data_IF_529185564261
#
_entry.id   IF_529185564261
#
_cell.length_a   1.000
_cell.length_b   1.000
_cell.length_c   1.000
_cell.angle_alpha   90.00
_cell.angle_beta   90.00
_cell.angle_gamma   90.00
#
_symmetry.space_group_name_H-M   'P 1'
#
loop_
_entity.id
_entity.type
_entity.pdbx_description
1 polymer ?
#
# COMPACT_ATOMS: atom_id res chain seq x y z
N UNK A 1 39.12 -42.28 -48.09
CA UNK A 1 37.87 -41.99 -49.28
C UNK A 1 36.89 -43.12 -48.19
N UNK A 2 36.20 -42.42 -47.36
CA UNK A 2 34.88 -43.36 -46.73
C UNK A 2 34.04 -42.24 -46.03
N UNK A 3 33.21 -41.93 -46.64
CA UNK A 3 31.82 -41.30 -46.49
C UNK A 3 30.84 -42.04 -44.88
N UNK A 4 31.20 -41.20 -43.70
CA UNK A 4 29.76 -41.72 -42.42
C UNK A 4 28.83 -40.66 -42.89
N UNK A 5 27.34 -41.23 -43.51
CA UNK A 5 26.58 -40.75 -43.41
C UNK A 5 25.62 -40.93 -42.28
N UNK A 6 25.23 -39.91 -41.01
CA UNK A 6 24.63 -39.67 -39.96
C UNK A 6 23.21 -38.97 -40.37
N UNK A 7 22.23 -39.99 -39.94
CA UNK A 7 20.81 -39.89 -40.37
C UNK A 7 20.40 -39.02 -38.90
N UNK A 8 19.69 -38.14 -39.71
CA UNK A 8 19.21 -36.92 -38.33
C UNK A 8 17.63 -37.86 -38.52
N UNK A 9 17.10 -38.36 -37.19
CA UNK A 9 15.99 -38.70 -36.49
C UNK A 9 15.02 -37.29 -35.98
N UNK A 10 14.54 -36.71 -36.82
CA UNK A 10 13.25 -35.53 -36.53
C UNK A 10 12.38 -36.45 -35.78
N UNK A 11 12.01 -36.16 -34.42
CA UNK A 11 10.73 -36.33 -33.43
C UNK A 11 10.52 -34.82 -33.38
N UNK A 12 8.96 -34.70 -33.55
CA UNK A 12 7.91 -33.63 -33.20
C UNK A 12 7.96 -33.48 -31.61
N UNK A 13 8.33 -32.61 -31.21
CA UNK A 13 7.13 -32.67 -29.95
C UNK A 13 5.43 -32.73 -29.80
N UNK A 14 5.07 -33.13 -28.81
CA UNK A 14 3.36 -33.03 -28.84
C UNK A 14 2.69 -32.02 -28.28
N UNK A 15 2.17 -31.58 -28.79
CA UNK A 15 1.16 -30.31 -28.80
C UNK A 15 0.33 -30.78 -27.73
N UNK A 16 0.24 -30.78 -26.60
CA UNK A 16 -1.19 -30.50 -25.35
C UNK A 16 -1.39 -28.83 -25.13
N UNK A 17 -2.37 -28.43 -26.20
CA UNK A 17 -2.84 -27.16 -26.26
C UNK A 17 -3.99 -27.56 -25.46
N UNK A 18 -3.49 -27.39 -24.37
CA UNK A 18 -4.97 -27.35 -23.05
C UNK A 18 -5.12 -25.41 -23.00
N UNK A 19 -5.45 -24.75 -23.63
CA UNK A 19 -6.02 -23.66 -23.53
C UNK A 19 -6.79 -22.89 -21.79
N UNK A 20 -6.30 -23.55 -20.84
CA UNK A 20 -6.98 -23.24 -19.57
C UNK A 20 -7.16 -21.64 -19.89
N UNK A 21 -8.57 -21.64 -19.74
CA UNK A 21 -9.24 -20.08 -19.90
C UNK A 21 -8.74 -19.35 -18.62
N UNK A 22 -8.06 -18.21 -19.13
CA UNK A 22 -7.82 -17.43 -18.27
C UNK A 22 -8.85 -16.68 -17.19
N UNK A 23 -9.46 -16.65 -15.92
CA UNK A 23 -10.78 -15.97 -15.35
C UNK A 23 -10.14 -14.32 -15.42
N UNK A 24 -11.26 -13.51 -16.14
CA UNK A 24 -10.90 -12.18 -16.35
C UNK A 24 -10.45 -11.57 -14.73
N UNK A 25 -8.94 -11.01 -14.79
CA UNK A 25 -8.51 -10.87 -13.68
C UNK A 25 -8.90 -9.72 -13.25
N UNK A 26 -9.33 -9.00 -12.23
CA UNK A 26 -10.52 -8.27 -11.47
C UNK A 26 -9.52 -6.95 -11.54
N UNK A 27 -9.68 -5.82 -12.26
CA UNK A 27 -8.95 -5.21 -12.22
C UNK A 27 -9.44 -3.61 -11.11
N UNK A 28 -8.62 -3.23 -10.10
CA UNK A 28 -9.04 -2.64 -8.81
C UNK A 28 -8.33 -1.12 -9.59
N UNK A 29 -9.78 -0.22 -9.15
CA UNK A 29 -9.56 1.54 -9.80
C UNK A 29 -7.94 1.93 -9.10
N UNK A 30 -7.30 1.27 -8.41
CA UNK A 30 -6.21 1.73 -7.25
C UNK A 30 -4.63 0.63 -7.85
N UNK A 31 -5.12 -0.54 -8.35
CA UNK A 31 -3.65 -1.25 -8.57
C UNK A 31 -3.64 -1.08 -10.00
N UNK A 32 -2.30 -1.25 -10.33
CA UNK A 32 -1.65 -1.51 -11.78
C UNK A 32 -1.15 -3.15 -11.93
N UNK A 33 -2.32 -3.66 -13.33
CA UNK A 33 -1.62 -5.16 -13.38
C UNK A 33 0.05 -4.94 -14.06
N UNK A 34 0.11 -4.17 -14.51
CA UNK A 34 1.77 -3.83 -15.40
C UNK A 34 2.78 -4.36 -14.27
N UNK A 35 3.68 -4.62 -14.06
CA UNK A 35 5.19 -5.04 -13.08
C UNK A 35 5.61 -4.15 -12.97
N UNK A 36 6.12 -3.65 -11.49
CA UNK A 36 6.97 -2.79 -11.25
C UNK A 36 8.29 -2.67 -11.67
N UNK A 37 8.64 -2.19 -12.82
CA UNK A 37 9.95 -1.89 -13.46
C UNK A 37 10.15 -0.49 -13.80
N UNK A 38 11.53 -0.13 -13.27
CA UNK A 38 11.93 1.05 -13.45
C UNK A 38 10.82 2.64 -12.63
N UNK A 39 10.88 3.57 -13.08
CA UNK A 39 9.72 4.32 -12.12
C UNK A 39 8.79 4.59 -12.56
N UNK A 40 7.89 5.10 -11.65
CA UNK A 40 6.20 5.29 -12.05
C UNK A 40 6.58 6.90 -12.82
N UNK A 41 5.53 7.39 -13.54
CA UNK A 41 4.94 8.61 -14.35
C UNK A 41 4.97 9.90 -13.16
N UNK A 42 5.57 10.78 -13.43
CA UNK A 42 5.11 11.82 -12.76
C UNK A 42 4.42 13.37 -13.00
N UNK A 43 3.52 12.23 -13.73
CA UNK A 43 2.61 13.40 -14.39
C UNK A 43 1.12 13.56 -13.05
N UNK A 44 0.82 14.91 -12.78
CA UNK A 44 -0.38 15.00 -12.17
C UNK A 44 -1.31 14.42 -12.15
N UNK A 45 -1.67 13.63 -13.88
CA UNK A 45 -2.92 12.47 -13.39
C UNK A 45 -3.34 11.63 -12.42
N UNK A 46 -1.73 11.61 -12.67
CA UNK A 46 -1.47 10.09 -11.87
C UNK A 46 -1.30 10.31 -10.68
N UNK A 47 -0.71 11.52 -10.40
CA UNK A 47 -0.56 11.82 -8.74
C UNK A 47 -2.35 12.12 -8.10
N UNK A 48 -3.11 12.18 -8.62
CA UNK A 48 -4.46 12.23 -8.55
C UNK A 48 -5.00 10.67 -8.29
N UNK A 49 -4.85 9.73 -8.84
CA UNK A 49 -5.20 8.42 -9.13
C UNK A 49 -4.01 7.66 -9.15
N UNK A 50 -3.12 7.56 -7.57
CA UNK A 50 -1.80 6.52 -8.29
C UNK A 50 -2.42 5.36 -7.93
N UNK A 51 -2.11 4.32 -8.45
CA UNK A 51 -1.75 3.01 -9.10
C UNK A 51 -0.86 2.43 -8.59
N UNK A 52 -0.96 1.12 -7.61
CA UNK A 52 0.17 0.36 -7.29
C UNK A 52 0.44 -0.43 -8.15
N UNK A 53 1.54 -0.49 -8.91
CA UNK A 53 2.47 -1.61 -9.84
C UNK A 53 2.48 -3.02 -9.09
N UNK A 54 2.17 -4.09 -10.33
CA UNK A 54 2.39 -5.37 -9.50
C UNK A 54 3.57 -5.96 -9.13
N UNK A 55 3.76 -6.86 -7.90
CA UNK A 55 5.38 -7.03 -7.76
C UNK A 55 5.49 -8.17 -8.51
N UNK A 56 6.89 -8.10 -9.67
CA UNK A 56 6.97 -9.11 -10.53
C UNK A 56 7.38 -10.29 -10.49
N UNK A 57 7.95 -10.34 -9.26
CA UNK A 57 8.48 -11.95 -8.58
C UNK A 57 7.35 -12.67 -8.05
N UNK A 58 6.22 -13.19 -7.79
CA UNK A 58 4.85 -13.43 -6.63
C UNK A 58 5.22 -14.65 -6.69
N UNK A 59 5.98 -15.35 -7.66
CA UNK A 59 5.93 -16.95 -7.53
C UNK A 59 7.48 -17.28 -6.51
N UNK A 60 8.17 -16.43 -6.17
CA UNK A 60 9.12 -16.68 -5.27
C UNK A 60 9.53 -16.15 -4.18
N UNK A 61 8.32 -15.93 -3.68
CA UNK A 61 8.05 -15.40 -2.03
C UNK A 61 8.06 -16.59 -1.53
N UNK A 62 8.90 -16.70 -0.47
CA UNK A 62 9.15 -17.34 0.29
C UNK A 62 9.07 -17.38 1.79
N UNK A 63 7.56 -17.06 2.17
CA UNK A 63 7.47 -16.89 3.84
C UNK A 63 8.27 -17.30 4.96
N UNK A 64 8.33 -16.44 5.66
CA UNK A 64 9.28 -17.08 6.72
C UNK A 64 8.93 -16.63 7.76
N UNK A 65 9.52 -15.90 8.80
CA UNK A 65 8.91 -15.27 10.11
C UNK A 65 8.07 -14.56 10.33
N UNK A 66 6.98 -15.12 10.95
CA UNK A 66 6.04 -13.68 11.55
C UNK A 66 6.41 -12.67 12.31
N UNK A 67 6.42 -11.26 11.55
CA UNK A 67 6.79 -9.97 12.67
C UNK A 67 5.73 -9.46 13.37
N UNK A 68 4.59 -9.16 12.75
CA UNK A 68 3.72 -8.81 13.31
C UNK A 68 2.03 -8.91 13.02
N UNK A 69 1.44 -7.73 13.67
CA UNK A 69 -0.46 -8.13 13.59
C UNK A 69 -0.54 -6.38 13.87
N UNK A 70 -1.51 -5.87 12.92
CA UNK A 70 -2.42 -4.96 13.13
C UNK A 70 -3.97 -5.16 13.34
N UNK A 71 -4.71 -3.74 12.89
CA UNK A 71 -6.03 -4.27 12.86
C UNK A 71 -6.37 -4.30 11.44
N UNK A 72 -5.54 -3.89 10.20
CA UNK A 72 -5.50 -3.89 8.70
C UNK A 72 -4.91 -5.29 8.28
N UNK A 73 -4.31 -6.59 9.33
CA UNK A 73 -3.81 -7.57 8.37
C UNK A 73 -2.49 -7.61 9.18
N UNK A 74 -1.77 -8.83 8.83
CA UNK A 74 -0.35 -9.24 9.16
C UNK A 74 0.69 -8.73 8.87
N UNK A 75 1.40 -8.79 9.15
CA UNK A 75 3.03 -8.48 8.84
C UNK A 75 4.42 -9.83 9.04
N UNK A 76 4.55 -10.61 7.40
CA UNK A 76 5.97 -11.91 7.33
C UNK A 76 6.73 -11.15 6.81
N UNK A 77 7.97 -11.70 7.50
CA UNK A 77 9.39 -11.60 6.77
C UNK A 77 9.36 -12.26 6.14
N UNK A 78 9.77 -12.52 4.49
CA UNK A 78 9.74 -13.72 3.45
C UNK A 78 11.39 -13.38 2.89
N UNK A 79 11.65 -14.29 2.07
CA UNK A 79 12.80 -14.10 1.68
C UNK A 79 12.38 -14.26 -0.16
N UNK A 80 13.08 -13.70 -1.39
CA UNK A 80 12.60 -13.75 -2.53
C UNK A 80 13.84 -14.86 -3.15
N UNK A 81 13.26 -16.15 -3.67
CA UNK A 81 14.23 -17.03 -4.32
C UNK A 81 15.01 -16.64 -5.40
N UNK A 82 16.19 -17.05 -4.80
CA UNK A 82 17.44 -16.71 -5.75
C UNK A 82 17.76 -15.66 -5.30
N UNK A 83 17.63 -14.80 -4.11
CA UNK A 83 18.25 -14.05 -3.58
C UNK A 83 18.75 -13.86 -2.36
N UNK A 84 19.38 -13.32 -1.70
CA UNK A 84 19.46 -12.92 -0.44
C UNK A 84 18.81 -12.14 0.33
N UNK A 85 17.82 -11.06 0.10
CA UNK A 85 17.05 -10.31 -0.32
C UNK A 85 16.10 -10.72 0.83
N UNK A 86 15.94 -9.80 2.13
CA UNK A 86 14.68 -10.39 2.77
C UNK A 86 13.58 -9.08 2.49
N UNK A 87 12.38 -9.51 2.42
CA UNK A 87 11.27 -8.15 2.29
C UNK A 87 10.51 -8.20 3.52
N UNK A 88 9.44 -7.71 3.62
CA UNK A 88 8.53 -7.76 4.57
C UNK A 88 7.03 -7.92 3.86
N UNK A 89 6.09 -8.62 4.26
CA UNK A 89 4.95 -8.93 3.44
C UNK A 89 3.86 -8.55 4.16
N UNK A 90 3.04 -7.19 3.54
CA UNK A 90 1.79 -7.14 4.35
C UNK A 90 0.95 -7.70 3.62
N UNK A 91 -0.02 -8.98 4.41
CA UNK A 91 -0.82 -9.36 3.69
C UNK A 91 -2.13 -8.27 4.39
N UNK A 92 -3.21 -7.84 3.76
CA UNK A 92 -4.52 -7.07 4.12
C UNK A 92 -5.52 -7.99 3.99
N UNK A 93 -5.90 -8.11 5.95
CA UNK A 93 -7.25 -9.11 6.20
C UNK A 93 -8.38 -7.81 5.83
N UNK A 94 -9.56 -7.94 4.75
CA UNK A 94 -10.27 -7.53 4.19
C UNK A 94 -11.36 -8.17 3.65
N UNK A 95 -12.48 -8.70 4.06
CA UNK A 95 -13.30 -9.38 3.22
C UNK A 95 -13.52 -8.68 2.29
N UNK A 96 -13.18 -9.44 0.60
CA UNK A 96 -14.31 -9.32 -0.60
C UNK A 96 -14.86 -10.41 -0.42
N UNK A 97 -16.15 -9.99 0.49
CA UNK A 97 -17.50 -10.34 0.50
C UNK A 97 -17.46 -10.26 -1.20
N UNK A 98 -17.57 -10.71 -2.12
CA UNK A 98 -17.86 -10.99 -3.49
C UNK A 98 -19.38 -10.67 -3.80
N UNK A 99 -20.45 -10.22 -2.95
CA UNK A 99 -21.41 -10.08 -3.50
C UNK A 99 -21.94 -8.25 -3.40
N UNK A 100 -20.34 -7.41 -2.97
CA UNK A 100 -20.70 -6.19 -3.46
C UNK A 100 -20.38 -5.99 -4.93
N UNK A 101 -21.75 -5.58 -5.74
CA UNK A 101 -21.30 -5.70 -7.21
C UNK A 101 -21.04 -4.27 -7.56
N UNK A 102 -19.67 -4.22 -8.15
CA UNK A 102 -19.49 -2.81 -8.68
C UNK A 102 -20.54 -1.93 -9.49
N UNK A 103 -20.88 -1.08 -8.44
CA UNK A 103 -21.50 -0.14 -8.89
C UNK A 103 -20.97 1.06 -8.57
N UNK A 104 -19.90 1.63 -9.53
CA UNK A 104 -19.31 3.16 -10.14
C UNK A 104 -19.10 4.00 -8.60
N UNK A 105 -18.12 3.58 -8.08
CA UNK A 105 -17.35 4.20 -7.01
C UNK A 105 -16.03 5.52 -7.94
N UNK A 106 -16.97 6.26 -8.74
CA UNK A 106 -16.15 7.08 -9.31
C UNK A 106 -15.54 8.21 -7.67
N UNK A 107 -14.90 9.03 -7.45
CA UNK A 107 -14.22 9.77 -6.48
C UNK A 107 -13.91 9.28 -5.00
N UNK A 108 -12.49 8.62 -5.40
CA UNK A 108 -11.80 8.24 -4.21
C UNK A 108 -10.80 9.76 -3.53
N UNK A 109 -11.28 10.38 -2.83
CA UNK A 109 -11.29 11.82 -2.17
C UNK A 109 -9.82 11.22 -1.70
N UNK A 110 -8.78 11.29 -2.13
CA UNK A 110 -7.72 11.71 -1.19
C UNK A 110 -7.20 12.94 0.83
N UNK A 111 -7.93 11.99 1.46
CA UNK A 111 -8.45 12.05 3.07
C UNK A 111 -6.97 11.86 2.92
N UNK A 112 -6.28 12.78 3.36
CA UNK A 112 -4.59 12.94 4.11
C UNK A 112 -5.64 13.45 6.01
N UNK A 113 -6.26 11.83 6.31
CA UNK A 113 -6.39 12.28 7.75
C UNK A 113 -5.11 12.25 8.57
N UNK A 114 -4.14 13.07 8.41
CA UNK A 114 -3.60 13.93 10.05
C UNK A 114 -4.59 13.73 10.90
N UNK A 115 -5.14 12.98 11.81
CA UNK A 115 -5.71 13.07 13.07
C UNK A 115 -6.34 11.84 13.46
N UNK A 116 -5.54 10.64 13.92
CA UNK A 116 -5.77 10.07 15.26
C UNK A 116 -4.26 10.00 16.24
N UNK A 117 -3.91 10.98 16.89
CA UNK A 117 -3.18 10.85 18.08
C UNK A 117 -3.97 10.01 19.06
N UNK A 118 -3.40 9.18 19.89
CA UNK A 118 -4.10 8.37 20.73
C UNK A 118 -4.56 9.53 21.56
N UNK A 119 -5.39 9.45 22.84
CA UNK A 119 -5.26 10.43 23.54
C UNK A 119 -4.00 10.27 24.79
N UNK A 120 -3.49 11.74 25.13
CA UNK A 120 -2.66 11.15 25.68
C UNK A 120 -2.54 9.94 26.88
N UNK A 121 -1.61 9.73 27.40
CA UNK A 121 -1.69 8.64 28.07
C UNK A 121 -1.77 9.17 29.70
N UNK A 122 -1.94 10.12 30.01
CA UNK A 122 -2.31 10.50 31.28
C UNK A 122 -4.01 11.55 31.74
N UNK A 123 -4.68 10.88 31.19
CA UNK A 123 -6.05 11.36 30.96
C UNK A 123 -6.69 10.25 32.58
N UNK A 124 -6.33 11.03 33.86
CA UNK A 124 -7.31 10.66 35.19
C UNK A 124 -8.29 10.32 35.18
N UNK A 125 -8.82 9.01 35.50
CA UNK A 125 -9.80 8.49 35.79
C UNK A 125 -11.06 8.84 36.11
N UNK A 126 -11.70 9.34 35.43
CA UNK A 126 -13.16 10.16 35.27
C UNK A 126 -14.00 9.48 36.52
N UNK A 127 -13.92 10.35 37.45
CA UNK A 127 -14.75 9.91 38.61
C UNK A 127 -16.34 10.15 38.38
N UNK A 128 -17.68 9.15 38.15
CA UNK A 128 -18.65 9.60 37.81
C UNK A 128 -19.87 9.99 39.06
N UNK A 129 -19.75 11.52 39.09
CA UNK A 129 -20.95 11.99 39.79
C UNK A 129 -22.35 11.94 39.14
N UNK A 130 -23.43 11.35 39.75
CA UNK A 130 -25.12 10.81 38.99
C UNK A 130 -25.25 12.63 38.53
N UNK A 131 -24.95 13.43 38.05
CA UNK A 131 -25.85 14.23 37.67
C UNK A 131 -27.34 14.68 36.79
N UNK A 132 -28.47 14.16 38.23
CA UNK A 132 -29.64 14.47 37.55
C UNK A 132 -30.48 15.20 35.77
N UNK A 133 -29.50 15.97 35.11
CA UNK A 133 -29.62 15.87 33.89
C UNK A 133 -28.99 14.85 32.72
N UNK A 134 -28.00 13.92 33.53
CA UNK A 134 -27.54 12.93 32.50
C UNK A 134 -28.75 12.65 31.91
N UNK A 135 -29.51 11.78 32.46
CA UNK A 135 -31.02 11.15 31.56
C UNK A 135 -31.39 12.11 30.90
N UNK A 136 -31.54 13.28 31.16
CA UNK A 136 -32.60 14.25 29.96
C UNK A 136 -31.50 14.42 28.43
N UNK A 137 -30.08 14.40 28.95
CA UNK A 137 -29.25 14.15 28.16
C UNK A 137 -29.09 12.94 27.63
N UNK A 138 -29.21 11.85 28.22
CA UNK A 138 -29.50 10.71 27.42
C UNK A 138 -30.95 10.14 26.34
N UNK A 139 -31.65 11.01 27.09
CA UNK A 139 -33.07 10.67 26.31
C UNK A 139 -32.57 11.66 24.78
N UNK A 140 -32.12 13.03 24.91
CA UNK A 140 -31.73 13.21 24.14
C UNK A 140 -30.67 13.19 22.74
N UNK A 141 -30.05 12.22 23.10
CA UNK A 141 -28.91 11.07 22.50
C UNK A 141 -29.47 10.11 21.84
N UNK A 142 -30.70 9.48 22.25
CA UNK A 142 -31.08 8.75 21.45
C UNK A 142 -32.43 9.00 20.94
N UNK A 143 -32.87 10.11 20.29
CA UNK A 143 -32.98 10.21 18.93
C UNK A 143 -32.35 9.50 18.04
N UNK A 144 -33.98 8.53 16.87
CA UNK A 144 -32.94 7.80 15.83
C UNK A 144 -32.41 8.38 15.19
N UNK A 145 -30.44 8.58 15.30
CA UNK A 145 -29.68 9.06 14.19
C UNK A 145 -30.49 8.81 12.74
N UNK A 146 -30.28 9.86 12.13
CA UNK A 146 -30.82 9.91 10.96
C UNK A 146 -29.98 8.49 10.16
N UNK A 147 -30.62 7.82 9.04
CA UNK A 147 -29.89 6.79 8.69
C UNK A 147 -28.05 6.91 8.48
N UNK A 148 -26.55 6.63 8.94
CA UNK A 148 -26.15 7.06 8.53
C UNK A 148 -26.01 7.02 7.12
N UNK A 149 -25.82 7.98 5.97
CA UNK A 149 -25.47 7.50 4.97
C UNK A 149 -24.03 6.10 4.76
N UNK A 150 -24.26 5.21 3.94
CA UNK A 150 -23.94 4.09 4.15
C UNK A 150 -22.23 4.34 4.21
N UNK A 151 -21.90 3.73 5.30
CA UNK A 151 -20.14 4.54 5.73
C UNK A 151 -19.63 3.92 4.45
N UNK A 152 -19.19 4.81 3.95
CA UNK A 152 -17.31 4.24 2.48
C UNK A 152 -17.27 3.42 3.35
N UNK A 153 -17.06 1.94 2.43
CA UNK A 153 -17.05 0.47 3.24
C UNK A 153 -15.29 0.78 3.24
N UNK A 154 -14.49 1.18 4.62
CA UNK A 154 -13.28 1.13 4.87
C UNK A 154 -12.57 -0.16 4.20
N UNK A 155 -11.59 -0.07 3.53
CA UNK A 155 -10.59 -0.59 2.76
C UNK A 155 -9.33 -0.71 2.81
N UNK A 156 -8.68 -1.40 3.73
CA UNK A 156 -7.71 -1.12 3.82
C UNK A 156 -6.32 -1.09 2.98
N UNK A 157 -6.95 -2.13 1.66
CA UNK A 157 -5.74 -2.42 0.93
C UNK A 157 -5.59 -1.14 -0.03
N UNK A 158 -7.12 -0.65 -0.67
CA UNK A 158 -7.01 0.51 -1.33
C UNK A 158 -5.96 1.11 -0.64
N UNK A 159 -6.46 1.86 0.40
CA UNK A 159 -5.44 3.26 1.04
C UNK A 159 -3.85 2.65 1.10
N UNK A 160 -3.41 1.23 1.31
CA UNK A 160 -2.30 0.98 1.46
C UNK A 160 -1.53 1.35 -0.23
N UNK A 161 -2.08 0.54 -0.73
CA UNK A 161 -1.76 0.56 -2.54
C UNK A 161 -1.49 2.47 -2.51
N UNK A 162 -3.14 2.94 -2.58
CA UNK A 162 -2.46 4.67 -3.10
C UNK A 162 -1.69 5.09 -2.06
N UNK A 163 -1.50 4.91 -0.76
CA UNK A 163 -0.22 5.71 -0.03
C UNK A 163 1.50 5.13 -0.91
N UNK A 164 1.57 3.82 -0.90
CA UNK A 164 2.99 3.63 -1.44
C UNK A 164 3.44 3.77 -2.97
N UNK A 165 1.79 3.96 -3.82
CA UNK A 165 2.12 4.41 -5.10
C UNK A 165 2.54 6.14 -5.21
N UNK A 166 1.85 6.77 -4.05
CA UNK A 166 2.54 8.16 -3.59
C UNK A 166 3.15 8.44 -3.57
N UNK A 167 4.37 7.35 -2.74
CA UNK A 167 5.59 7.79 -2.03
C UNK A 167 6.00 7.59 -2.56
N UNK A 168 6.23 6.19 -3.75
CA UNK A 168 6.67 5.86 -4.98
C UNK A 168 6.86 7.28 -6.13
N UNK A 169 6.05 7.91 -5.88
CA UNK A 169 6.50 9.40 -6.86
C UNK A 169 7.05 10.18 -6.51
N UNK A 170 6.93 10.39 -4.90
CA UNK A 170 7.31 11.51 -4.50
C UNK A 170 8.75 10.72 -4.47
N UNK A 171 9.41 9.60 -4.36
CA UNK A 171 10.93 9.43 -3.85
C UNK A 171 11.38 9.14 -5.82
N UNK A 172 10.82 9.07 -6.79
CA UNK A 172 11.04 9.17 -7.77
C UNK A 172 11.19 10.86 -8.56
N UNK A 173 10.06 11.62 -7.97
CA UNK A 173 10.84 13.12 -8.28
C UNK A 173 11.39 13.49 -7.54
N UNK A 174 12.20 13.24 -6.03
CA UNK A 174 13.31 13.48 -5.63
C UNK A 174 14.44 13.07 -6.31
N UNK A 175 14.88 11.93 -6.95
CA UNK A 175 15.48 11.27 -7.47
C UNK A 175 15.72 12.18 -8.60
N UNK A 176 15.10 12.23 -9.40
CA UNK A 176 14.76 13.58 -10.90
C UNK A 176 15.84 14.72 -10.29
N UNK A 177 15.39 15.23 -9.24
CA UNK A 177 15.20 16.90 -9.37
C UNK A 177 16.85 16.79 -9.01
N UNK A 178 17.28 16.15 -7.68
CA UNK A 178 18.74 15.51 -7.38
C UNK A 178 19.31 15.40 -8.91
N UNK A 179 19.06 14.22 -9.97
CA UNK A 179 20.14 14.17 -10.69
C UNK A 179 20.14 15.17 -11.57
N UNK A 180 18.77 15.98 -12.04
CA UNK A 180 19.15 17.23 -12.63
C UNK A 180 19.21 18.72 -11.58
N UNK A 181 20.15 18.45 -10.47
CA UNK A 181 20.57 19.63 -9.93
C UNK A 181 19.79 20.61 -10.11
N UNK A 182 17.84 20.21 -9.18
CA UNK A 182 16.42 20.83 -9.09
C UNK A 182 16.18 20.63 -7.66
N UNK A 183 16.33 22.02 -6.89
CA UNK A 183 15.19 21.75 -6.26
C UNK A 183 13.92 21.74 -5.67
N UNK A 184 13.21 20.77 -5.04
CA UNK A 184 11.85 21.06 -4.72
C UNK A 184 11.41 21.86 -3.78
N UNK A 185 10.35 23.28 -4.13
CA UNK A 185 10.01 23.51 -3.18
C UNK A 185 8.66 23.44 -2.10
N UNK A 186 8.60 23.60 -0.98
CA UNK A 186 7.21 23.26 -0.26
C UNK A 186 6.99 24.14 0.73
N UNK A 187 5.94 24.77 1.05
CA UNK A 187 5.57 25.23 2.10
C UNK A 187 5.50 24.44 3.23
N UNK A 188 6.29 24.73 4.04
CA UNK A 188 7.20 24.27 4.94
C UNK A 188 5.76 24.09 6.33
N UNK A 189 4.70 25.23 6.27
CA UNK A 189 3.50 24.81 6.79
C UNK A 189 2.02 24.49 6.55
N UNK A 190 1.65 23.75 6.11
CA UNK A 190 0.37 23.77 5.22
C UNK A 190 -0.81 23.93 6.18
N UNK A 191 -1.42 24.77 5.74
CA UNK A 191 -2.75 24.89 7.05
C UNK A 191 -4.01 24.18 6.22
N UNK A 192 -3.95 24.10 5.03
CA UNK A 192 -5.10 23.56 4.51
C UNK A 192 -4.77 22.22 3.21
N UNK A 193 -5.87 21.89 3.03
CA UNK A 193 -6.18 21.07 1.79
C UNK A 193 -5.27 21.52 0.40
N UNK A 194 -5.67 22.54 0.58
CA UNK A 194 -4.97 23.15 -0.61
C UNK A 194 -3.63 23.55 -0.76
N UNK A 195 -3.39 23.77 0.52
CA UNK A 195 -1.65 24.07 0.75
C UNK A 195 -0.88 22.55 0.61
N UNK A 196 -1.26 21.70 1.04
CA UNK A 196 -0.79 20.08 0.59
C UNK A 196 -1.20 19.42 -0.70
N UNK A 197 -2.23 20.30 -1.13
CA UNK A 197 -2.48 19.35 -2.12
C UNK A 197 -1.05 20.58 -3.55
N UNK A 198 -0.44 21.60 -3.08
CA UNK A 198 0.16 22.47 -3.81
C UNK A 198 1.69 21.87 -3.36
N UNK A 199 1.77 21.54 -1.99
CA UNK A 199 3.05 20.64 -2.18
C UNK A 199 2.88 19.53 -3.17
N UNK A 200 1.80 18.35 -2.65
CA UNK A 200 2.22 17.33 -3.31
C UNK A 200 2.30 17.86 -5.39
N UNK A 201 2.03 18.72 -5.66
CA UNK A 201 1.80 19.17 -6.76
C UNK A 201 3.19 19.52 -7.36
N UNK A 202 3.97 19.86 -6.07
CA UNK A 202 5.24 20.19 -6.71
C UNK A 202 6.54 19.00 -6.89
N UNK A 203 5.92 17.57 -6.67
CA UNK A 203 6.78 16.74 -7.17
C UNK A 203 6.13 16.34 -8.29
N UNK A 204 5.30 16.95 -9.09
CA UNK A 204 4.96 16.40 -10.10
C UNK A 204 5.74 17.23 -11.67
N UNK A 205 5.65 16.83 -12.72
CA UNK A 205 6.18 17.25 -13.62
C UNK A 205 5.62 18.88 -14.16
N UNK A 206 4.30 18.50 -14.08
CA UNK A 206 3.44 19.78 -13.89
C UNK A 206 3.89 21.46 -13.69
N UNK A 207 4.58 21.38 -12.36
CA UNK A 207 5.24 22.43 -11.57
C UNK A 207 6.33 22.78 -12.65
N UNK A 208 6.90 22.04 -13.29
CA UNK A 208 7.82 23.71 -14.40
C UNK A 208 7.54 24.22 -15.37
N UNK A 209 6.32 24.06 -15.63
CA UNK A 209 6.12 24.90 -16.49
C UNK A 209 4.94 25.98 -15.74
N UNK A 210 4.98 26.41 -14.92
CA UNK A 210 3.80 27.43 -14.16
C UNK A 210 4.65 27.72 -13.16
N UNK A 211 5.84 28.00 -12.60
CA UNK A 211 6.24 28.92 -11.73
C UNK A 211 6.52 30.04 -12.27
N UNK A 212 5.22 30.97 -12.50
CA UNK A 212 4.75 32.63 -12.78
C UNK A 212 4.43 33.34 -11.70
N UNK A 213 5.33 33.38 -10.62
CA UNK A 213 4.40 33.82 -9.16
C UNK A 213 5.22 33.49 -7.95
N UNK A 214 6.66 33.87 -7.89
CA UNK A 214 7.29 33.76 -6.34
C UNK A 214 5.92 33.95 -5.45
N UNK A 215 5.69 32.66 -4.82
CA UNK A 215 5.07 33.46 -3.27
C UNK A 215 6.44 33.24 -1.91
N UNK A 216 6.43 34.21 -1.32
CA UNK A 216 7.29 34.51 -0.37
C UNK A 216 7.46 33.56 0.52
N UNK A 217 6.87 32.21 0.62
CA UNK A 217 6.95 31.13 1.78
C UNK A 217 7.54 29.71 1.51
N UNK A 218 8.25 29.67 0.21
CA UNK A 218 8.23 28.15 -0.30
C UNK A 218 9.85 28.53 0.18
N UNK A 219 10.59 26.87 0.99
CA UNK A 219 11.60 26.54 1.37
C UNK A 219 12.09 25.16 0.43
N UNK A 220 13.17 25.39 -0.07
CA UNK A 220 13.85 23.94 -0.40
C UNK A 220 13.53 23.08 0.60
N UNK A 221 12.65 21.62 0.08
CA UNK A 221 12.67 20.70 1.14
C UNK A 221 14.24 19.80 0.66
N UNK A 222 14.81 19.32 1.80
CA UNK A 222 15.50 18.34 2.05
C UNK A 222 14.97 17.04 2.54
N UNK A 223 14.65 15.96 2.05
CA UNK A 223 14.39 14.89 2.53
C UNK A 223 15.58 14.29 3.84
N UNK A 224 14.78 14.23 5.18
CA UNK A 224 15.67 13.86 6.18
C UNK A 224 14.96 12.57 6.36
N UNK A 225 14.02 12.06 5.50
CA UNK A 225 13.05 10.67 5.91
C UNK A 225 13.59 9.92 5.42
N UNK A 226 13.96 8.62 5.72
CA UNK A 226 13.67 7.45 4.79
C UNK A 226 12.34 6.53 4.01
N UNK A 227 11.85 6.89 2.92
CA UNK A 227 10.98 6.28 2.56
C UNK A 227 11.50 4.76 2.76
N UNK A 228 10.57 3.52 3.14
CA UNK A 228 10.92 2.58 2.70
C UNK A 228 10.20 2.36 1.75
N UNK A 229 11.22 0.90 0.69
CA UNK A 229 10.55 1.01 -0.52
C UNK A 229 9.67 -0.35 -0.56
N UNK A 230 8.59 0.50 -1.26
CA UNK A 230 7.68 -0.62 -1.87
C UNK A 230 7.77 -1.29 -3.10
N UNK A 231 7.81 -2.83 -3.21
CA UNK A 231 8.23 -3.67 -4.09
C UNK A 231 7.11 -3.87 -5.17
N UNK A 232 5.88 -3.54 -4.53
CA UNK A 232 4.76 -3.74 -5.69
C UNK A 232 3.36 -4.53 -4.78
N UNK A 233 2.25 -4.62 -5.75
CA UNK A 233 1.04 -5.72 -4.84
C UNK A 233 1.34 -6.88 -5.20
N UNK A 234 1.10 -8.47 -4.62
CA UNK A 234 0.68 -9.31 -5.21
C UNK A 234 -0.69 -9.91 -4.34
N UNK A 235 -0.50 -11.13 -4.27
CA UNK A 235 -1.67 -11.98 -3.94
C UNK A 235 -1.27 -13.30 -3.35
N UNK A 236 -1.87 -13.83 -2.63
CA UNK A 236 -1.73 -15.39 -1.66
C UNK A 236 -3.26 -15.62 -1.52
N UNK A 237 -3.08 -17.38 -1.47
CA UNK A 237 -3.78 -18.43 -1.03
C UNK A 237 -4.09 -18.11 0.59
N UNK A 238 -5.04 -17.93 0.66
CA UNK A 238 -5.26 -18.10 2.24
C UNK A 238 -5.00 -20.00 2.71
N UNK A 239 -5.07 -21.07 2.18
CA UNK A 239 -4.57 -22.12 2.31
C UNK A 239 -3.12 -22.13 2.88
N UNK A 240 -2.19 -21.32 1.51
CA UNK A 240 -1.26 -20.85 1.76
C UNK A 240 -0.32 -20.48 3.11
N UNK A 241 -1.20 -19.24 3.44
CA UNK A 241 -0.79 -18.58 4.19
C UNK A 241 -1.06 -18.96 5.61
N UNK A 242 -2.51 -19.90 6.03
CA UNK A 242 -2.70 -20.53 7.32
C UNK A 242 -1.82 -21.94 7.37
N UNK A 243 -1.27 -22.40 6.28
CA UNK A 243 -0.32 -23.64 6.47
C UNK A 243 0.74 -23.18 6.89
N UNK A 244 1.73 -22.02 6.63
CA UNK A 244 2.58 -21.23 6.89
C UNK A 244 2.95 -20.94 8.29
N UNK A 245 1.93 -20.06 8.86
CA UNK A 245 1.22 -19.59 10.19
C UNK A 245 1.35 -20.66 11.26
N UNK A 246 0.66 -21.73 10.57
CA UNK A 246 0.86 -23.37 10.95
C UNK A 246 1.68 -23.28 11.89
N UNK A 247 2.79 -24.14 10.50
CA UNK A 247 4.07 -24.52 10.32
C UNK A 247 4.97 -23.57 11.16
N UNK A 248 5.04 -22.18 11.54
CA UNK A 248 6.22 -21.16 11.85
C UNK A 248 5.34 -21.34 13.47
N UNK A 249 4.36 -22.10 13.86
CA UNK A 249 3.55 -21.59 15.26
C UNK A 249 3.55 -20.29 15.70
N UNK A 250 3.51 -19.47 14.70
CA UNK A 250 2.82 -18.08 15.03
C UNK A 250 1.88 -17.85 15.58
N UNK A 251 1.73 -17.31 16.50
CA UNK A 251 0.66 -16.83 17.49
C UNK A 251 0.45 -15.55 17.27
N UNK A 252 -1.11 -16.10 16.31
CA UNK A 252 -1.82 -14.84 15.33
C UNK A 252 -3.25 -15.39 15.37
N UNK A 253 -4.28 -14.97 15.87
CA UNK A 253 -5.85 -15.23 14.97
C UNK A 253 -6.22 -14.40 14.32
N UNK A 254 -6.11 -14.78 13.26
CA UNK A 254 -6.70 -14.23 12.28
C UNK A 254 -7.88 -15.36 11.64
N UNK A 255 -9.17 -15.05 11.35
CA UNK A 255 -9.91 -15.53 10.95
C UNK A 255 -9.86 -15.71 8.98
N UNK A 256 -8.56 -16.24 8.27
CA UNK A 256 -8.31 -16.47 7.25
C UNK A 256 -8.79 -17.50 6.73
N UNK A 257 -9.56 -17.35 5.84
CA UNK A 257 -10.38 -18.52 5.20
C UNK A 257 -9.43 -19.06 3.99
N UNK A 258 -9.50 -20.66 3.87
CA UNK A 258 -8.46 -20.96 3.34
C UNK A 258 -8.49 -21.10 1.46
N UNK A 259 -10.06 -20.80 1.50
CA UNK A 259 -10.28 -20.48 0.04
C UNK A 259 -10.24 -19.29 -0.44
N UNK A 260 -9.97 -18.25 0.25
CA UNK A 260 -10.18 -16.97 -0.41
C UNK A 260 -8.70 -16.44 -0.76
N UNK A 261 -8.21 -15.32 -2.00
CA UNK A 261 -7.48 -14.99 -2.06
C UNK A 261 -7.23 -13.91 -1.84
N UNK A 262 -5.98 -13.46 -0.77
CA UNK A 262 -5.47 -11.98 -0.18
C UNK A 262 -4.71 -11.99 -0.65
N UNK A 263 -5.19 -10.03 -0.88
CA UNK A 263 -4.36 -9.02 -1.43
C UNK A 263 -3.16 -8.56 -0.37
N UNK A 264 -1.76 -8.57 -1.13
CA UNK A 264 -0.92 -8.37 -0.41
C UNK A 264 0.16 -6.90 -0.71
N UNK A 265 1.25 -6.42 -0.09
CA UNK A 265 2.29 -5.56 -0.52
C UNK A 265 3.23 -6.00 -0.15
N UNK A 266 4.99 -5.88 -0.78
CA UNK A 266 5.48 -6.03 -0.60
C UNK A 266 6.40 -4.96 -0.01
N UNK A 267 7.09 -4.80 0.75
CA UNK A 267 8.17 -3.75 1.12
C UNK A 267 9.37 -4.53 1.40
N UNK A 268 10.82 -3.39 1.51
CA UNK A 268 11.54 -3.46 1.70
C UNK A 268 11.78 -3.82 3.13
N UNK A 269 12.36 -5.02 3.70
CA UNK A 269 12.84 -5.48 4.91
C UNK A 269 13.57 -4.69 5.90
N UNK A 270 13.38 -4.09 6.85
CA UNK A 270 14.86 -2.87 7.48
C UNK A 270 14.57 -3.84 8.76
N UNK A 271 15.90 -4.04 8.85
CA UNK A 271 16.62 -5.27 10.15
C UNK A 271 16.29 -4.28 11.13
N UNK A 272 16.45 -4.90 12.92
CA UNK A 272 16.57 -3.91 13.73
C UNK A 272 17.70 -2.78 14.27
N UNK A 273 18.91 -3.61 13.66
CA UNK A 273 20.28 -3.16 13.70
C UNK A 273 20.38 -1.97 12.61
N UNK A 274 19.48 -1.76 11.74
CA UNK A 274 19.54 -0.74 11.01
C UNK A 274 18.44 0.41 10.74
N UNK A 275 18.02 0.45 12.06
CA UNK A 275 17.24 1.43 12.64
C UNK A 275 18.12 2.52 13.01
N UNK A 276 18.30 3.84 12.58
CA UNK A 276 18.85 5.26 13.11
C UNK A 276 18.05 5.28 14.28
N UNK A 277 18.53 5.00 15.30
CA UNK A 277 17.41 5.56 16.70
C UNK A 277 16.70 7.22 16.48
N UNK A 278 17.65 7.83 15.91
CA UNK A 278 17.05 9.24 16.03
C UNK A 278 15.64 9.76 14.40
N UNK A 279 15.42 8.55 13.69
CA UNK A 279 14.80 8.91 12.37
C UNK A 279 13.74 7.92 11.94
N UNK A 280 12.57 7.31 12.82
CA UNK A 280 11.78 6.55 12.85
C UNK A 280 9.97 7.17 12.89
N UNK A 281 9.41 7.80 12.47
CA UNK A 281 7.85 7.75 12.70
C UNK A 281 7.68 6.46 12.78
N UNK A 282 7.69 6.00 14.26
CA UNK A 282 6.48 4.63 14.29
C UNK A 282 4.74 4.83 13.48
N UNK A 283 4.37 4.06 13.07
CA UNK A 283 3.44 3.68 12.49
C UNK A 283 2.73 2.70 13.25
#
# INVERSE_FOLDING_TARGET
MEAVAVRLDSQSPPSSGGTAAQQPEVTLPFTSPLPKVGDPSLDWEEFKHPKLRRFPRHSDINLGRFIGRGVDGLVIKARLRGSEDCVAVKIVSGQLTAKVRLKSLTLCRLQFEFNHQPPPIDAEPYVHIPDPLYELRYRRKFQPRPPRPPLKVYWPFERECMNAALLEMIQASLQDAAKNNKHIHLNPSPKTRNDALKNLRAFSTYHSSHQEGKSDNLTPFSPNVRINGCRGWTQFQGHDINNHLIATRAECCLDLKDEETYYAIVYDYVSKGDRNPGMMLEW
#
